data_IF_899481566601
#
_entry.id   IF_899481566601
#
_cell.length_a   1.000
_cell.length_b   1.000
_cell.length_c   1.000
_cell.angle_alpha   90.00
_cell.angle_beta   90.00
_cell.angle_gamma   90.00
#
_symmetry.space_group_name_H-M   'P 1'
#
loop_
_entity.id
_entity.type
_entity.pdbx_description
1 polymer ?
#
# COMPACT_ATOMS: atom_id res chain seq x y z
N UNK A 1 26.30 -43.33 61.83
CA UNK A 1 26.19 -44.50 60.91
C UNK A 1 26.75 -43.70 59.77
N UNK A 2 28.05 -44.06 59.26
CA UNK A 2 28.86 -45.51 58.68
C UNK A 2 27.91 -45.16 56.95
N UNK A 3 28.49 -45.04 55.74
CA UNK A 3 29.31 -45.33 55.00
C UNK A 3 29.35 -44.34 54.01
N UNK A 4 31.10 -43.67 54.10
CA UNK A 4 32.08 -43.62 52.78
C UNK A 4 31.84 -44.34 51.71
N UNK A 5 32.00 -43.63 50.54
CA UNK A 5 32.85 -44.34 49.30
C UNK A 5 33.36 -43.77 47.93
N UNK A 6 34.61 -43.21 48.08
CA UNK A 6 35.25 -43.27 46.45
C UNK A 6 34.49 -42.84 45.29
N UNK A 7 35.65 -41.41 45.08
CA UNK A 7 35.72 -40.70 43.85
C UNK A 7 36.58 -41.84 42.74
N UNK A 8 35.68 -41.90 41.71
CA UNK A 8 36.62 -42.95 40.74
C UNK A 8 36.76 -41.58 39.31
N UNK A 9 37.78 -41.23 39.20
CA UNK A 9 38.51 -40.56 37.71
C UNK A 9 38.04 -41.26 36.97
N UNK A 10 37.23 -40.74 35.95
CA UNK A 10 37.27 -41.68 34.39
C UNK A 10 37.74 -40.28 33.26
N UNK A 11 38.79 -40.23 33.09
CA UNK A 11 39.89 -39.56 32.21
C UNK A 11 39.20 -39.68 30.47
N UNK A 12 39.78 -38.65 29.83
CA UNK A 12 39.92 -38.74 28.54
C UNK A 12 38.80 -37.97 27.66
N UNK A 13 38.81 -36.76 27.41
CA UNK A 13 39.13 -36.45 26.33
C UNK A 13 38.66 -36.64 24.89
N UNK A 14 37.52 -35.69 24.78
CA UNK A 14 36.92 -35.47 23.08
C UNK A 14 37.06 -34.35 22.81
N UNK A 15 37.80 -33.28 22.13
CA UNK A 15 37.41 -31.84 22.08
C UNK A 15 37.68 -32.45 20.13
N UNK A 16 36.18 -32.18 19.20
CA UNK A 16 36.55 -31.73 18.03
C UNK A 16 34.86 -31.38 17.90
N UNK A 17 35.01 -29.27 17.74
CA UNK A 17 34.71 -28.85 16.67
C UNK A 17 33.70 -29.55 15.52
N UNK A 18 32.89 -28.82 15.38
CA UNK A 18 32.13 -28.42 14.29
C UNK A 18 30.65 -27.55 14.52
N UNK A 19 31.84 -26.21 15.63
CA UNK A 19 30.97 -24.75 15.55
C UNK A 19 31.03 -24.09 13.75
N UNK A 20 31.04 -24.11 12.80
CA UNK A 20 31.10 -23.82 11.75
C UNK A 20 30.24 -24.04 10.55
N UNK A 21 29.15 -23.67 10.26
CA UNK A 21 28.18 -23.95 8.93
C UNK A 21 27.65 -22.70 8.66
N UNK A 22 28.26 -21.85 8.47
CA UNK A 22 27.52 -20.68 7.45
C UNK A 22 26.20 -20.01 8.00
N UNK A 23 26.74 -18.87 8.70
CA UNK A 23 25.74 -16.88 8.44
C UNK A 23 26.39 -16.96 7.31
N UNK A 24 24.99 -17.47 6.29
CA UNK A 24 25.52 -16.70 4.84
C UNK A 24 24.31 -16.35 3.86
N UNK A 25 22.71 -15.68 4.50
CA UNK A 25 21.79 -15.69 3.98
C UNK A 25 21.48 -14.41 4.66
N UNK A 26 22.09 -13.14 5.05
CA UNK A 26 21.67 -11.36 4.46
C UNK A 26 22.17 -10.91 3.78
N UNK A 27 22.96 -10.85 3.29
CA UNK A 27 23.29 -9.75 1.78
C UNK A 27 22.43 -10.12 0.89
N UNK A 28 20.80 -9.37 0.86
CA UNK A 28 20.51 -8.96 -0.24
C UNK A 28 19.01 -8.70 -0.59
N UNK A 29 18.32 -7.94 0.65
CA UNK A 29 17.52 -7.00 0.84
C UNK A 29 18.43 -6.15 0.52
N UNK A 30 18.35 -5.09 -0.74
CA UNK A 30 18.58 -3.92 -0.99
C UNK A 30 17.52 -2.79 -0.26
N UNK A 31 17.76 -2.29 0.71
CA UNK A 31 16.77 -1.13 1.20
C UNK A 31 16.01 -0.43 -0.47
N UNK A 32 14.54 -0.88 -0.57
CA UNK A 32 13.75 -0.19 -1.51
C UNK A 32 13.97 1.36 -0.88
N UNK A 33 14.63 2.08 -1.64
CA UNK A 33 14.76 3.57 -1.48
C UNK A 33 13.36 3.76 -2.21
N UNK A 34 12.40 4.06 -1.10
CA UNK A 34 11.17 4.48 -1.17
C UNK A 34 11.76 5.96 -1.89
N UNK A 35 11.91 6.44 -2.80
CA UNK A 35 11.72 7.61 -3.52
C UNK A 35 10.88 8.50 -2.83
N UNK A 36 12.04 10.08 -2.42
CA UNK A 36 10.47 10.75 -1.98
C UNK A 36 10.03 10.76 -2.65
N UNK A 37 8.78 10.96 -2.26
CA UNK A 37 7.61 11.05 -3.12
C UNK A 37 7.61 12.61 -3.36
N UNK A 38 8.14 13.63 -3.75
CA UNK A 38 8.51 15.06 -3.88
C UNK A 38 6.79 15.50 -3.78
N UNK A 39 7.04 16.80 -3.09
CA UNK A 39 5.47 16.99 -2.48
C UNK A 39 5.06 17.53 -4.01
N UNK A 40 5.64 17.66 -4.87
CA UNK A 40 4.81 17.15 -6.68
C UNK A 40 4.71 15.95 -7.26
N UNK A 41 4.26 14.93 -6.40
CA UNK A 41 4.36 13.56 -6.98
C UNK A 41 3.66 12.45 -5.96
N UNK A 42 3.10 11.79 -6.67
CA UNK A 42 1.78 10.50 -5.77
C UNK A 42 2.90 10.11 -4.94
N UNK A 43 2.64 9.10 -4.02
CA UNK A 43 3.29 7.71 -3.79
C UNK A 43 2.96 6.62 -4.48
N UNK A 44 3.80 5.60 -4.55
CA UNK A 44 3.65 4.60 -5.06
C UNK A 44 2.83 3.13 -4.41
N UNK A 45 2.83 3.48 -2.87
CA UNK A 45 1.87 2.81 -1.51
C UNK A 45 0.93 3.35 -2.02
N UNK A 46 -0.03 2.35 -1.98
CA UNK A 46 -1.59 2.89 -1.87
C UNK A 46 -2.04 3.07 -0.13
N UNK A 47 -2.70 3.75 -0.38
CA UNK A 47 -3.59 4.50 1.39
C UNK A 47 -3.91 3.29 1.93
N UNK A 48 -3.20 2.97 3.07
CA UNK A 48 -3.36 1.86 3.94
C UNK A 48 -3.54 0.66 2.97
N UNK A 49 -2.68 0.32 1.87
CA UNK A 49 -2.55 -0.60 1.35
C UNK A 49 -3.56 -1.13 0.20
N UNK A 50 -4.83 -0.35 0.59
CA UNK A 50 -6.14 -0.70 -0.28
C UNK A 50 -5.96 0.34 -2.01
N UNK A 51 -5.47 -0.20 -2.99
CA UNK A 51 -5.39 0.43 -4.03
C UNK A 51 -6.69 0.90 -4.84
N UNK A 52 -7.47 0.55 -4.29
CA UNK A 52 -9.15 1.23 -4.20
C UNK A 52 -9.46 2.97 -3.88
N UNK A 53 -8.33 2.85 -2.55
CA UNK A 53 -8.59 4.23 -2.14
C UNK A 53 -7.41 5.33 -2.99
N UNK A 54 -6.67 4.85 -3.57
CA UNK A 54 -5.44 6.25 -4.33
C UNK A 54 -4.08 5.87 -3.16
N UNK A 55 -3.58 6.54 -3.91
CA UNK A 55 -2.16 6.05 -3.10
C UNK A 55 -1.99 6.99 -2.45
N UNK A 56 -0.98 6.81 -0.88
CA UNK A 56 -1.04 7.24 0.30
C UNK A 56 -0.58 8.18 0.82
N UNK A 57 0.64 9.01 -0.04
CA UNK A 57 0.61 10.68 0.05
C UNK A 57 0.58 11.20 -1.46
N UNK A 58 -0.23 12.46 -1.37
CA UNK A 58 -0.77 13.21 -2.15
C UNK A 58 0.17 14.36 -2.20
N UNK A 59 0.57 15.05 -3.76
CA UNK A 59 0.85 15.82 -4.00
C UNK A 59 0.73 17.12 -3.52
N UNK A 60 1.10 18.30 -2.87
CA UNK A 60 0.61 19.41 -2.32
C UNK A 60 1.51 20.90 -2.76
N UNK A 61 2.47 20.06 -4.13
CA UNK A 61 2.63 21.51 -4.66
C UNK A 61 3.06 20.90 -5.96
N UNK A 62 3.22 22.02 -6.99
CA UNK A 62 3.05 21.63 -8.50
C UNK A 62 1.40 21.63 -9.22
N UNK A 63 1.61 21.60 -10.55
CA UNK A 63 0.39 21.39 -11.45
C UNK A 63 -0.40 20.31 -10.81
N UNK A 64 -0.37 19.64 -10.40
CA UNK A 64 -1.57 18.23 -9.60
C UNK A 64 -1.47 18.57 -8.25
N UNK A 65 -0.40 19.09 -7.78
CA UNK A 65 -1.12 19.66 -6.04
C UNK A 65 -2.51 20.41 -6.27
N UNK A 66 -1.78 21.74 -6.87
CA UNK A 66 -2.91 22.76 -7.02
C UNK A 66 -4.57 22.33 -7.48
N UNK A 67 -4.42 21.26 -8.17
CA UNK A 67 -6.01 20.50 -8.87
C UNK A 67 -6.54 19.51 -7.49
N UNK A 68 -5.54 19.72 -6.25
CA UNK A 68 -6.20 18.69 -5.64
C UNK A 68 -6.81 19.86 -4.09
N UNK A 69 -6.39 20.54 -4.50
CA UNK A 69 -7.27 22.12 -3.06
C UNK A 69 -8.15 22.00 -2.86
N UNK A 70 -8.47 21.18 -1.55
CA UNK A 70 -9.96 21.05 -0.98
C UNK A 70 -10.78 19.60 -1.58
N UNK A 71 -9.75 18.63 -2.09
CA UNK A 71 -10.20 17.05 -2.21
C UNK A 71 -10.06 16.68 -0.92
N UNK A 72 -11.37 16.13 -0.61
CA UNK A 72 -11.14 15.08 0.14
C UNK A 72 -11.28 13.37 -0.19
N UNK A 73 -10.50 12.69 -0.05
CA UNK A 73 -10.57 11.45 -0.63
C UNK A 73 -11.77 10.80 -0.56
N UNK A 74 -12.31 10.95 0.69
CA UNK A 74 -13.88 10.05 0.82
C UNK A 74 -14.87 11.07 1.24
N UNK A 75 -15.07 12.69 1.05
CA UNK A 75 -15.91 13.31 1.05
C UNK A 75 -16.01 13.51 2.92
N UNK A 76 -17.27 13.44 3.34
CA UNK A 76 -17.36 12.82 4.69
C UNK A 76 -18.17 11.86 5.49
N UNK A 77 -17.19 10.44 4.33
CA UNK A 77 -17.84 8.77 4.89
C UNK A 77 -16.46 8.54 5.22
N UNK A 78 -16.38 7.74 6.23
CA UNK A 78 -15.33 6.62 6.14
C UNK A 78 -15.33 5.58 5.08
N UNK A 79 -13.71 5.52 5.20
CA UNK A 79 -13.34 4.59 4.05
C UNK A 79 -14.29 3.30 3.52
N UNK A 80 -14.57 2.60 4.59
CA UNK A 80 -15.57 1.70 4.77
C UNK A 80 -16.82 2.00 3.41
N UNK A 81 -17.70 2.93 4.51
CA UNK A 81 -19.02 3.54 4.00
C UNK A 81 -18.68 3.90 2.56
N UNK A 82 -17.74 4.69 1.94
CA UNK A 82 -17.10 5.04 1.02
C UNK A 82 -17.36 3.81 -0.30
N UNK A 83 -16.44 3.19 0.37
CA UNK A 83 -16.67 1.43 -0.20
C UNK A 83 -17.51 0.60 -0.80
N UNK A 84 -18.26 0.56 0.57
CA UNK A 84 -19.44 0.00 0.33
C UNK A 84 -20.49 1.14 -0.61
N UNK A 85 -20.84 1.97 -0.86
CA UNK A 85 -21.68 2.67 -1.76
C UNK A 85 -21.29 3.09 -3.11
N UNK A 86 -19.59 2.87 -3.16
CA UNK A 86 -19.15 3.25 -5.06
C UNK A 86 -18.38 2.04 -5.43
N UNK A 87 -18.09 0.61 -4.26
CA UNK A 87 -17.57 -0.04 -5.28
C UNK A 87 -18.49 -1.39 -5.46
N UNK A 88 -18.41 -2.25 -6.34
CA UNK A 88 -18.87 -3.49 -6.16
C UNK A 88 -18.28 -4.35 -6.55
N UNK A 89 -17.96 -5.06 -5.12
CA UNK A 89 -17.08 -6.27 -4.63
C UNK A 89 -17.12 -7.61 -5.97
N UNK A 90 -18.81 -7.43 -6.37
CA UNK A 90 -18.71 -8.74 -6.25
C UNK A 90 -18.20 -8.80 -8.30
N UNK A 91 -18.26 -7.76 -8.56
CA UNK A 91 -18.09 -6.99 -10.00
C UNK A 91 -16.43 -6.58 -9.97
N UNK A 92 -16.33 -6.66 -9.29
CA UNK A 92 -14.38 -6.35 -8.83
C UNK A 92 -14.06 -4.86 -9.71
N UNK A 93 -15.44 -3.73 -9.33
CA UNK A 93 -15.20 -2.62 -10.43
C UNK A 93 -15.42 -1.66 -9.40
N UNK A 94 -16.04 -0.36 -10.19
CA UNK A 94 -16.55 1.27 -9.64
C UNK A 94 -18.23 0.98 -10.03
N UNK A 95 -18.71 1.47 -9.11
CA UNK A 95 -19.81 1.60 -9.39
C UNK A 95 -19.90 3.17 -10.54
N UNK A 96 -20.22 3.08 -11.34
CA UNK A 96 -20.25 4.32 -12.49
C UNK A 96 -21.49 5.18 -12.38
N UNK A 97 -21.56 6.36 -13.05
CA UNK A 97 -23.13 7.06 -13.16
C UNK A 97 -23.54 6.06 -14.37
N UNK A 98 -24.78 6.25 -14.78
CA UNK A 98 -25.23 6.22 -15.86
C UNK A 98 -24.92 6.86 -16.88
N UNK A 99 -25.15 6.90 -18.10
CA UNK A 99 -24.91 8.05 -19.64
C UNK A 99 -23.24 8.15 -19.29
N UNK A 100 -22.45 7.55 -19.26
CA UNK A 100 -21.35 8.20 -19.24
C UNK A 100 -20.47 9.12 -18.02
N UNK A 101 -21.61 9.52 -16.91
CA UNK A 101 -21.54 10.23 -16.14
C UNK A 101 -22.09 11.89 -16.45
N UNK A 102 -22.23 12.04 -17.58
CA UNK A 102 -23.01 13.76 -17.86
C UNK A 102 -23.73 14.18 -16.73
N UNK A 103 -24.28 15.04 -16.50
CA UNK A 103 -25.24 15.61 -15.79
C UNK A 103 -26.44 15.36 -16.78
N UNK A 104 -27.61 15.30 -15.79
CA UNK A 104 -28.91 14.77 -16.54
C UNK A 104 -29.59 15.88 -16.45
N UNK A 105 -30.65 16.25 -16.98
CA UNK A 105 -31.90 16.95 -17.41
C UNK A 105 -33.15 16.29 -16.56
N UNK A 106 -33.69 16.78 -15.95
CA UNK A 106 -34.94 16.32 -15.08
C UNK A 106 -35.80 15.24 -15.88
N UNK A 107 -35.67 15.21 -16.93
CA UNK A 107 -36.13 14.01 -17.90
C UNK A 107 -35.19 12.90 -17.85
N UNK A 108 -33.97 12.61 -17.45
CA UNK A 108 -33.03 11.92 -17.33
C UNK A 108 -31.64 11.49 -18.73
N UNK A 109 -32.10 12.73 -19.43
CA UNK A 109 -31.31 12.74 -20.83
C UNK A 109 -29.72 13.48 -20.25
N UNK A 110 -28.68 12.90 -21.01
CA UNK A 110 -27.70 13.35 -20.96
C UNK A 110 -27.36 14.84 -21.07
N UNK A 111 -26.55 16.00 -20.34
CA UNK A 111 -26.42 17.24 -21.38
C UNK A 111 -24.97 17.57 -21.69
N UNK A 112 -25.08 17.43 -22.90
CA UNK A 112 -23.96 17.01 -23.70
C UNK A 112 -23.74 17.82 -24.99
N UNK A 113 -23.32 18.32 -25.78
CA UNK A 113 -22.88 18.94 -27.40
C UNK A 113 -21.47 18.74 -27.52
N UNK A 114 -21.79 18.62 -29.36
CA UNK A 114 -20.51 18.29 -30.06
C UNK A 114 -19.95 19.77 -29.82
N UNK A 115 -18.71 19.37 -29.83
CA UNK A 115 -17.71 20.68 -29.71
C UNK A 115 -16.14 19.95 -30.31
N UNK A 116 -15.92 20.90 -31.70
CA UNK A 116 -14.77 20.58 -32.20
C UNK A 116 -13.25 21.54 -30.99
N UNK A 117 -12.24 20.65 -31.11
CA UNK A 117 -11.12 21.07 -30.09
C UNK A 117 -10.05 21.43 -31.18
N UNK A 118 -9.67 22.98 -30.71
CA UNK A 118 -9.03 23.29 -31.19
C UNK A 118 -7.46 22.63 -31.26
N UNK A 119 -6.46 22.59 -31.93
CA UNK A 119 -4.76 22.24 -31.82
C UNK A 119 -4.57 23.53 -30.56
N UNK A 120 -3.69 22.35 -30.08
CA UNK A 120 -2.88 22.74 -28.83
C UNK A 120 -1.40 23.74 -28.95
#
# INVERSE_FOLDING_TARGET
MKWLRRLTRHTATAVAAASLALATALTGATPAQAAPTGLTECSAEHHRGDRRLGPERLPVLGPVGLQLVGYSRTGHRSEEQFLATYYDQAGNTWRYPPKDGYLLTPSGDPVKWQQDLRTG
#
